data_IF_479663198394
#
_entry.id   IF_479663198394
#
_cell.length_a   1.000
_cell.length_b   1.000
_cell.length_c   1.000
_cell.angle_alpha   90.00
_cell.angle_beta   90.00
_cell.angle_gamma   90.00
#
_symmetry.space_group_name_H-M   'P 1'
#
loop_
_entity.id
_entity.type
_entity.pdbx_description
1 polymer ?
#
# COMPACT_ATOMS: atom_id res chain seq x y z
N UNK A 1 -8.75 -24.51 -11.08
CA UNK A 1 -7.64 -23.79 -11.09
C UNK A 1 -7.74 -22.59 -11.89
N UNK A 2 -7.13 -21.24 -10.92
CA UNK A 2 -7.10 -19.69 -11.84
C UNK A 2 -6.55 -20.18 -12.52
N UNK A 3 -7.19 -19.70 -14.01
CA UNK A 3 -6.22 -19.61 -15.31
C UNK A 3 -6.05 -17.90 -14.94
N UNK A 4 -4.77 -17.51 -15.06
CA UNK A 4 -4.94 -15.72 -15.12
C UNK A 4 -5.05 -15.26 -16.61
N UNK A 5 -6.22 -14.65 -16.33
CA UNK A 5 -6.62 -13.39 -17.09
C UNK A 5 -6.01 -12.22 -16.95
N UNK A 6 -5.67 -11.13 -17.86
CA UNK A 6 -5.13 -9.99 -17.85
C UNK A 6 -6.32 -9.18 -17.53
N UNK A 7 -7.19 -8.52 -16.64
CA UNK A 7 -8.18 -7.71 -16.92
C UNK A 7 -7.18 -6.85 -17.88
N UNK A 8 -8.64 -6.30 -18.70
CA UNK A 8 -8.58 -4.66 -19.27
C UNK A 8 -8.91 -3.67 -18.89
N UNK A 9 -8.11 -2.51 -18.97
CA UNK A 9 -8.54 -1.03 -18.31
C UNK A 9 -9.92 -0.67 -18.08
N UNK A 10 -11.17 -0.67 -18.84
CA UNK A 10 -12.03 -1.13 -18.75
C UNK A 10 -12.48 -2.11 -17.51
N UNK A 11 -12.24 -3.02 -17.12
CA UNK A 11 -12.92 -3.97 -16.18
C UNK A 11 -11.92 -3.33 -15.22
N UNK A 12 -10.55 -3.03 -14.94
CA UNK A 12 -10.12 -2.43 -13.65
C UNK A 12 -10.98 -0.92 -13.31
N UNK A 13 -11.29 -0.43 -14.11
CA UNK A 13 -11.84 0.89 -14.41
C UNK A 13 -13.20 1.06 -13.43
N UNK A 14 -14.08 -0.13 -13.64
CA UNK A 14 -15.47 -0.76 -13.11
C UNK A 14 -15.48 -0.27 -12.02
N UNK A 15 -14.23 -0.35 -11.13
CA UNK A 15 -14.28 0.05 -9.19
C UNK A 15 -15.08 1.83 -9.29
N UNK A 16 -14.23 2.72 -10.17
CA UNK A 16 -14.59 3.86 -10.03
C UNK A 16 -16.44 4.19 -10.69
N UNK A 17 -17.25 3.08 -10.61
CA UNK A 17 -18.19 3.30 -11.23
C UNK A 17 -19.64 3.71 -9.72
N UNK A 18 -18.69 3.03 -8.73
CA UNK A 18 -19.44 3.34 -7.73
C UNK A 18 -18.97 4.06 -6.57
N UNK A 19 -19.39 4.74 -5.10
CA UNK A 19 -18.71 5.02 -4.04
C UNK A 19 -18.33 4.25 -3.26
N UNK A 20 -19.12 2.58 -3.19
CA UNK A 20 -18.87 1.50 -2.15
C UNK A 20 -17.82 0.55 -2.52
N UNK A 21 -16.73 1.33 -3.19
CA UNK A 21 -15.20 0.29 -3.45
C UNK A 21 -14.66 -0.26 -2.21
N UNK A 22 -14.40 -1.90 -2.32
CA UNK A 22 -13.80 -2.29 -0.71
C UNK A 22 -12.58 -1.54 -0.27
N UNK A 23 -12.99 -1.52 1.05
CA UNK A 23 -11.57 -0.39 1.36
C UNK A 23 -10.14 -1.42 2.22
N UNK A 24 -9.43 -0.86 1.52
CA UNK A 24 -7.88 -1.21 1.43
C UNK A 24 -7.13 -0.71 2.67
N UNK A 25 -6.34 -0.86 3.73
CA UNK A 25 -5.67 -0.37 4.36
C UNK A 25 -3.88 -0.90 4.29
N UNK A 26 -3.13 -0.44 3.86
CA UNK A 26 -1.64 0.11 3.79
C UNK A 26 -1.13 -0.22 4.85
N UNK A 27 -0.46 -1.02 5.19
CA UNK A 27 0.39 -0.81 6.55
C UNK A 27 1.75 -1.12 5.93
N UNK A 28 2.71 -0.30 6.50
CA UNK A 28 4.46 -0.43 6.34
C UNK A 28 5.22 -0.22 7.27
N UNK A 29 5.55 -1.48 7.74
CA UNK A 29 6.32 -1.56 9.01
C UNK A 29 7.57 -1.11 8.68
N UNK A 30 7.71 -0.48 9.74
CA UNK A 30 9.76 0.41 9.49
C UNK A 30 10.16 -0.25 10.82
N UNK A 31 11.32 -0.47 10.82
CA UNK A 31 12.69 -0.46 12.04
C UNK A 31 13.92 -0.16 11.70
N UNK A 32 14.37 1.33 12.17
CA UNK A 32 15.42 2.15 11.84
C UNK A 32 15.74 2.40 10.12
N UNK A 33 14.82 1.96 9.30
CA UNK A 33 15.16 2.55 7.93
C UNK A 33 15.67 3.92 7.87
N UNK A 34 16.18 4.19 6.64
CA UNK A 34 16.65 6.04 6.53
C UNK A 34 15.21 6.37 6.33
N UNK A 35 15.56 7.42 6.44
CA UNK A 35 13.90 8.37 6.37
C UNK A 35 13.53 8.46 4.59
N UNK A 36 14.61 8.70 4.06
CA UNK A 36 14.14 8.96 2.56
C UNK A 36 13.69 7.44 1.65
N UNK A 37 14.14 6.36 2.55
CA UNK A 37 14.17 4.69 2.05
C UNK A 37 12.33 4.60 2.48
N UNK A 38 11.67 4.90 3.63
CA UNK A 38 10.49 5.11 4.33
C UNK A 38 9.82 6.08 2.97
N UNK A 39 9.88 7.05 3.19
CA UNK A 39 9.42 8.13 2.46
C UNK A 39 9.13 7.57 0.77
N UNK A 40 9.90 6.95 -0.13
CA UNK A 40 9.66 6.56 -1.10
C UNK A 40 8.74 5.32 -1.02
N UNK A 41 8.48 4.77 0.07
CA UNK A 41 7.59 3.51 -0.24
C UNK A 41 6.20 4.41 0.19
N UNK A 42 6.31 4.78 1.02
CA UNK A 42 4.73 5.58 1.48
C UNK A 42 4.65 6.74 0.86
N UNK A 43 5.16 7.46 -0.48
CA UNK A 43 4.73 7.90 -1.39
C UNK A 43 4.21 6.97 -2.30
N UNK A 44 5.05 6.36 -3.08
CA UNK A 44 3.98 5.24 -3.97
C UNK A 44 2.72 4.90 -2.98
N UNK A 45 2.63 4.22 -2.03
CA UNK A 45 1.53 3.75 -1.54
C UNK A 45 0.59 4.53 -1.25
N UNK A 46 0.79 5.81 -0.53
CA UNK A 46 -0.07 6.93 -0.98
C UNK A 46 -0.74 7.33 -2.42
N UNK A 47 -0.05 6.91 -3.68
CA UNK A 47 -0.41 6.92 -4.92
C UNK A 47 -0.45 5.66 -5.65
N UNK A 48 -1.09 5.09 -5.15
CA UNK A 48 -1.98 3.63 -5.76
C UNK A 48 -3.60 3.75 -6.21
N UNK A 49 -3.52 3.45 -7.33
CA UNK A 49 -4.71 3.78 -8.17
C UNK A 49 -5.85 3.59 -8.08
N UNK A 50 -6.31 2.96 -6.42
CA UNK A 50 -7.24 2.86 -5.60
C UNK A 50 -7.95 3.20 -5.00
N UNK A 51 -9.68 3.71 -5.04
CA UNK A 51 -10.47 4.76 -4.80
C UNK A 51 -10.27 4.91 -2.88
N UNK A 52 -10.45 3.99 -2.59
CA UNK A 52 -10.93 3.62 -1.02
C UNK A 52 -9.37 2.93 -0.23
N UNK A 53 -8.38 3.80 0.23
CA UNK A 53 -6.97 3.48 0.67
C UNK A 53 -6.95 3.96 1.99
N UNK A 54 -6.16 3.55 2.81
CA UNK A 54 -5.57 4.09 3.92
C UNK A 54 -4.12 4.16 4.41
N UNK A 55 -3.59 4.64 4.34
CA UNK A 55 -1.54 4.62 4.95
C UNK A 55 -1.17 4.29 5.90
N UNK A 56 -0.38 3.53 6.54
CA UNK A 56 -0.21 3.52 8.11
C UNK A 56 1.21 2.92 8.37
N UNK A 57 2.39 4.17 8.57
CA UNK A 57 2.87 3.45 9.20
C UNK A 57 3.55 3.31 10.21
N UNK A 58 3.82 2.06 10.06
CA UNK A 58 3.93 1.33 11.37
C UNK A 58 5.56 1.59 12.29
N UNK A 59 5.61 2.06 13.07
CA UNK A 59 7.17 2.66 14.05
C UNK A 59 7.25 1.90 14.52
N UNK A 60 8.62 1.22 14.52
CA UNK A 60 8.73 -0.31 15.63
C UNK A 60 10.11 0.47 16.17
N UNK A 61 11.04 1.52 16.50
CA UNK A 61 11.65 2.23 16.39
C UNK A 61 11.36 2.62 18.01
N UNK A 62 12.78 2.49 19.05
CA UNK A 62 12.16 2.39 20.47
C UNK A 62 11.53 4.23 20.64
N UNK A 63 10.63 4.31 21.10
CA UNK A 63 9.59 5.57 21.24
C UNK A 63 10.11 7.26 22.06
N UNK A 64 11.71 6.78 22.86
CA UNK A 64 12.81 7.39 23.22
C UNK A 64 13.61 7.28 23.17
N UNK A 65 14.81 7.60 22.12
CA UNK A 65 15.83 6.79 21.95
C UNK A 65 16.64 8.15 22.61
N UNK A 66 17.98 7.58 23.20
CA UNK A 66 19.25 8.06 23.79
C UNK A 66 19.93 8.56 22.58
N UNK A 67 20.28 8.09 21.81
CA UNK A 67 21.65 8.25 20.49
C UNK A 67 21.05 9.34 19.96
N UNK A 68 21.95 10.55 19.61
CA UNK A 68 21.43 11.27 18.58
C UNK A 68 21.00 10.97 17.60
N UNK A 69 21.43 10.29 16.60
CA UNK A 69 21.61 9.46 14.95
C UNK A 69 19.69 9.24 15.46
N UNK A 70 19.19 8.30 16.36
CA UNK A 70 18.12 7.43 16.42
C UNK A 70 17.12 8.87 16.64
N UNK A 71 17.63 9.43 17.11
CA UNK A 71 16.55 10.77 17.85
C UNK A 71 16.50 11.48 16.37
N UNK A 72 17.61 11.69 15.74
CA UNK A 72 17.12 12.76 14.11
C UNK A 72 16.43 11.88 13.64
N UNK A 73 16.87 10.44 13.49
CA UNK A 73 15.99 10.17 12.35
C UNK A 73 14.37 9.39 12.78
N UNK A 74 14.56 9.07 13.91
CA UNK A 74 12.87 8.95 14.13
C UNK A 74 12.13 10.09 14.36
N UNK A 75 12.73 10.99 14.47
CA UNK A 75 11.74 12.49 14.48
C UNK A 75 11.54 12.88 13.05
N UNK A 76 12.12 12.55 11.84
CA UNK A 76 12.60 12.68 10.51
C UNK A 76 11.24 11.47 10.16
N UNK A 77 11.44 10.26 10.52
CA UNK A 77 10.69 9.42 10.12
C UNK A 77 8.99 9.39 10.66
N UNK A 78 9.05 10.08 11.77
CA UNK A 78 8.09 10.79 12.71
C UNK A 78 6.77 12.03 11.90
N UNK A 79 7.59 12.54 10.79
CA UNK A 79 7.10 13.66 10.55
C UNK A 79 6.43 13.34 8.48
N UNK A 80 7.24 12.37 8.45
CA UNK A 80 6.68 12.05 7.07
C UNK A 80 5.35 11.86 6.60
N UNK A 81 4.18 11.30 7.14
CA UNK A 81 2.85 11.35 7.17
C UNK A 81 2.17 13.08 7.18
N UNK A 82 2.76 14.14 7.27
CA UNK A 82 2.60 15.15 7.06
C UNK A 82 3.39 15.74 6.19
N UNK A 83 4.41 15.17 5.72
CA UNK A 83 5.44 16.09 4.24
C UNK A 83 4.61 15.54 3.63
N UNK A 84 4.41 14.33 3.33
CA UNK A 84 3.56 13.95 2.13
C UNK A 84 2.08 14.44 1.96
N UNK A 85 1.43 14.60 2.89
CA UNK A 85 0.41 14.83 2.70
C UNK A 85 0.47 16.37 2.94
N UNK A 86 1.58 16.71 3.35
CA UNK A 86 1.42 18.38 2.30
C UNK A 86 1.61 18.43 0.95
N UNK A 87 3.01 17.59 0.81
CA UNK A 87 2.75 17.92 -1.34
C UNK A 87 1.69 17.34 -2.09
N UNK A 88 0.86 16.04 -1.42
CA UNK A 88 -0.47 15.77 -2.39
C UNK A 88 -1.89 16.97 -2.39
N UNK A 89 -1.54 17.95 -1.47
CA UNK A 89 -2.71 18.63 -1.15
C UNK A 89 -2.68 19.23 -2.10
N UNK A 90 -2.24 20.15 -2.86
CA UNK A 90 -2.60 20.80 -4.12
C UNK A 90 -3.14 19.90 -5.42
N UNK A 91 -2.84 19.45 -5.54
CA UNK A 91 -2.85 18.78 -6.98
C UNK A 91 -4.40 17.53 -6.30
N UNK A 92 -4.89 17.51 -5.15
CA UNK A 92 -5.68 16.62 -4.12
C UNK A 92 -7.17 18.15 -4.41
N UNK A 93 -6.75 18.94 -3.60
CA UNK A 93 -7.54 20.02 -3.94
C UNK A 93 -8.46 20.17 -5.17
N UNK A 94 -7.25 20.29 -6.28
CA UNK A 94 -7.81 20.99 -7.36
C UNK A 94 -8.40 19.30 -8.02
N UNK A 95 -7.94 18.23 -8.14
CA UNK A 95 -8.89 17.35 -8.59
C UNK A 95 -10.34 17.39 -7.75
N UNK A 96 -10.25 17.45 -6.49
CA UNK A 96 -11.58 16.91 -5.83
C UNK A 96 -12.56 18.41 -6.19
N UNK A 97 -11.88 19.29 -6.15
CA UNK A 97 -12.89 20.83 -6.44
C UNK A 97 -13.49 20.56 -7.98
N UNK A 98 -12.61 20.05 -9.08
CA UNK A 98 -13.57 19.87 -10.24
C UNK A 98 -14.21 18.66 -10.09
N UNK A 99 -14.16 17.54 -9.67
CA UNK A 99 -15.01 16.60 -9.59
C UNK A 99 -16.22 17.22 -8.79
N UNK A 100 -16.20 17.93 -7.91
CA UNK A 100 -17.76 18.52 -7.02
C UNK A 100 -18.31 19.68 -8.31
N UNK A 101 -17.66 20.40 -9.06
CA UNK A 101 -17.99 21.13 -10.17
C UNK A 101 -18.34 20.10 -10.89
N UNK A 102 -18.14 19.08 -11.42
CA UNK A 102 -18.59 18.16 -12.78
C UNK A 102 -20.14 17.63 -11.53
N UNK A 103 -20.08 17.17 -11.36
CA UNK A 103 -21.64 16.83 -10.09
C UNK A 103 -22.39 17.83 -9.82
N UNK A 104 -22.15 19.09 -9.72
CA UNK A 104 -22.75 19.77 -9.37
C UNK A 104 -23.73 20.18 -11.28
N UNK A 105 -22.75 19.87 -11.76
CA UNK A 105 -23.71 20.27 -13.82
C UNK A 105 -24.17 19.29 -13.50
N UNK A 106 -24.18 17.54 -13.37
CA UNK A 106 -24.40 16.52 -13.63
C UNK A 106 -26.01 16.60 -13.20
N UNK A 107 -25.91 16.95 -11.55
CA UNK A 107 -27.03 17.21 -10.72
C UNK A 107 -28.32 17.87 -11.24
N UNK A 108 -27.73 19.15 -12.23
CA UNK A 108 -28.77 20.55 -12.82
C UNK A 108 -28.98 20.02 -14.13
N UNK A 109 -28.90 18.86 -14.57
CA UNK A 109 -28.89 18.12 -15.67
C UNK A 109 -28.48 19.18 -17.20
N UNK A 110 -28.45 18.67 -18.43
CA UNK A 110 -28.12 19.24 -19.23
C UNK A 110 -26.16 19.63 -19.65
N UNK A 111 -25.58 18.39 -19.09
CA UNK A 111 -24.50 17.90 -19.20
C UNK A 111 -23.61 18.23 -20.85
N UNK A 112 -22.88 19.26 -20.67
CA UNK A 112 -22.81 19.24 -21.96
C UNK A 112 -21.07 18.24 -22.32
N UNK A 113 -20.89 17.25 -22.78
CA UNK A 113 -20.13 15.95 -22.24
C UNK A 113 -18.91 16.45 -23.34
N UNK A 114 -19.02 17.48 -24.56
CA UNK A 114 -17.69 18.14 -25.25
C UNK A 114 -16.56 18.99 -24.15
N UNK A 115 -17.78 19.85 -23.63
CA UNK A 115 -17.29 20.73 -22.84
C UNK A 115 -16.52 20.01 -21.65
N UNK A 116 -16.77 18.66 -20.61
CA UNK A 116 -16.71 17.91 -20.33
C UNK A 116 -15.10 17.10 -20.32
N UNK A 117 -15.11 16.92 -21.47
CA UNK A 117 -14.04 16.28 -22.14
C UNK A 117 -12.55 17.17 -22.23
N UNK A 118 -12.98 18.56 -22.69
CA UNK A 118 -12.31 19.48 -22.70
C UNK A 118 -11.40 20.03 -20.73
N UNK A 119 -12.52 20.15 -20.25
CA UNK A 119 -12.36 20.19 -18.68
C UNK A 119 -11.23 18.69 -18.30
N UNK A 120 -11.95 17.60 -18.19
CA UNK A 120 -10.77 16.64 -18.03
C UNK A 120 -9.63 16.80 -18.60
N UNK A 121 -9.36 17.03 -20.10
CA UNK A 121 -8.41 17.34 -20.87
C UNK A 121 -7.16 17.92 -20.09
N UNK A 122 -8.36 19.19 -19.65
CA UNK A 122 -7.11 19.98 -19.46
C UNK A 122 -6.60 19.74 -17.90
N UNK A 123 -7.19 19.02 -17.05
CA UNK A 123 -7.07 18.61 -15.37
C UNK A 123 -6.26 17.08 -16.03
N UNK A 124 -6.23 16.66 -16.45
CA UNK A 124 -5.22 15.32 -16.76
C UNK A 124 -3.71 15.84 -17.55
N UNK A 125 -3.45 17.44 -18.24
CA UNK A 125 -2.36 18.12 -18.28
C UNK A 125 -1.55 19.00 -17.32
N UNK A 126 -2.50 19.07 -16.82
CA UNK A 126 -1.87 19.74 -15.10
C UNK A 126 -1.77 18.79 -14.38
N UNK A 127 -2.18 17.47 -14.13
CA UNK A 127 -1.39 16.53 -13.48
C UNK A 127 -0.49 15.54 -13.79
N UNK A 128 -0.78 15.75 -15.02
CA UNK A 128 0.88 15.49 -16.01
C UNK A 128 2.17 16.19 -15.41
N UNK A 129 1.70 17.39 -15.84
CA UNK A 129 2.85 18.53 -14.99
C UNK A 129 3.08 18.90 -13.48
N UNK A 130 2.18 18.27 -13.12
CA UNK A 130 2.57 17.91 -11.40
C UNK A 130 3.39 16.50 -11.49
N UNK A 131 3.35 15.56 -11.64
CA UNK A 131 3.77 14.26 -12.05
C UNK A 131 5.71 14.94 -12.57
N UNK A 132 5.60 15.40 -13.74
CA UNK A 132 7.17 16.13 -14.10
C UNK A 132 7.63 16.72 -13.06
N UNK A 133 7.12 17.44 -12.88
CA UNK A 133 7.66 18.66 -11.71
C UNK A 133 8.20 17.92 -10.65
N UNK A 134 7.55 16.70 -10.17
CA UNK A 134 8.07 15.82 -8.46
C UNK A 134 9.40 15.21 -9.27
N UNK A 135 9.31 14.77 -9.95
CA UNK A 135 10.45 13.85 -11.23
C UNK A 135 11.76 15.02 -11.07
N UNK A 136 11.20 16.05 -11.54
CA UNK A 136 12.75 16.97 -11.77
C UNK A 136 13.36 16.93 -10.30
N UNK A 137 12.63 17.20 -9.56
CA UNK A 137 12.58 17.82 -7.80
C UNK A 137 13.55 16.72 -7.28
N UNK A 138 13.31 15.45 -7.69
CA UNK A 138 13.76 13.74 -7.03
C UNK A 138 15.56 14.10 -7.30
N UNK A 139 16.08 14.02 -6.49
CA UNK A 139 17.71 13.53 -6.71
C UNK A 139 17.79 12.24 -7.04
N UNK A 140 18.65 11.79 -8.21
CA UNK A 140 18.73 10.60 -8.47
C UNK A 140 20.12 10.02 -8.41
N UNK A 141 20.24 9.80 -6.87
CA UNK A 141 21.56 9.11 -6.47
C UNK A 141 21.89 7.35 -6.87
N UNK A 142 20.59 6.88 -7.32
CA UNK A 142 21.18 5.39 -6.91
C UNK A 142 19.93 4.53 -7.78
N UNK A 143 20.33 3.66 -8.28
CA UNK A 143 19.35 2.82 -8.98
C UNK A 143 17.73 2.20 -8.56
N UNK A 144 17.63 2.42 -6.88
CA UNK A 144 16.76 2.66 -6.77
C UNK A 144 15.82 3.79 -7.16
N UNK A 145 16.71 5.09 -6.80
CA UNK A 145 15.68 6.45 -7.47
C UNK A 145 15.44 6.37 -8.67
N UNK A 146 15.83 5.63 -9.49
CA UNK A 146 15.68 5.79 -10.78
C UNK A 146 14.70 4.69 -11.21
N UNK A 147 13.85 3.75 -10.63
CA UNK A 147 12.74 2.88 -10.75
C UNK A 147 11.84 3.77 -10.09
N UNK A 148 12.15 4.17 -8.77
CA UNK A 148 11.31 5.33 -8.22
C UNK A 148 10.19 6.20 -8.65
N UNK A 149 11.48 7.11 -9.59
CA UNK A 149 11.31 7.66 -10.64
C UNK A 149 10.41 8.09 -11.60
N UNK A 150 10.57 6.73 -12.42
CA UNK A 150 9.81 6.01 -13.35
C UNK A 150 8.47 5.51 -13.16
N UNK A 151 9.00 4.55 -11.88
CA UNK A 151 7.11 3.99 -11.29
C UNK A 151 5.87 5.09 -11.12
N UNK A 152 6.42 6.07 -10.18
CA UNK A 152 6.02 7.01 -9.79
C UNK A 152 5.44 8.11 -9.99
N UNK A 153 6.17 8.74 -10.88
CA UNK A 153 6.45 9.85 -11.55
C UNK A 153 6.05 10.20 -13.07
N UNK A 154 7.36 9.89 -13.76
CA UNK A 154 7.24 9.58 -14.91
C UNK A 154 6.46 8.97 -15.94
N UNK A 155 6.49 7.82 -15.98
CA UNK A 155 5.06 7.03 -16.34
C UNK A 155 3.29 7.40 -15.71
N UNK A 156 3.36 7.96 -14.95
CA UNK A 156 2.49 8.76 -14.57
C UNK A 156 1.73 9.51 -15.40
N UNK A 157 3.07 10.51 -15.07
CA UNK A 157 3.38 11.58 -16.21
C UNK A 157 2.48 11.42 -17.31
N UNK A 158 3.75 10.63 -18.06
CA UNK A 158 3.15 10.20 -19.55
C UNK A 158 1.38 9.61 -19.63
N UNK A 159 1.35 8.63 -19.46
CA UNK A 159 -0.25 8.50 -19.31
C UNK A 159 -1.46 9.67 -18.91
N UNK A 160 -1.11 10.41 -18.07
CA UNK A 160 -2.00 11.73 -18.16
C UNK A 160 -1.66 12.42 -19.33
N UNK A 161 -0.60 12.46 -19.95
CA UNK A 161 -0.83 13.44 -21.11
C UNK A 161 -1.37 13.31 -22.18
N UNK A 162 -0.85 11.33 -22.59
CA UNK A 162 -1.53 10.77 -23.36
C UNK A 162 -3.69 10.84 -23.20
N UNK A 163 -3.41 10.38 -22.01
CA UNK A 163 -5.27 10.54 -21.75
C UNK A 163 -5.95 12.13 -22.18
N UNK A 164 -4.61 13.05 -21.82
CA UNK A 164 -5.45 14.28 -22.13
C UNK A 164 -5.57 14.70 -23.97
N UNK A 165 -4.39 14.11 -24.55
CA UNK A 165 -4.50 14.25 -25.96
C UNK A 165 -5.74 12.82 -26.85
N UNK A 166 -6.17 12.15 -25.97
CA UNK A 166 -7.13 11.25 -26.13
C UNK A 166 -8.78 12.36 -26.16
N UNK A 167 -8.51 13.16 -24.63
CA UNK A 167 -9.94 13.38 -24.32
C UNK A 167 -10.06 14.69 -25.33
N UNK A 168 -9.11 15.39 -25.52
CA UNK A 168 -8.98 16.85 -26.43
C UNK A 168 -9.51 15.96 -27.84
N UNK A 169 -9.20 15.23 -28.52
CA UNK A 169 -9.64 14.92 -29.89
C UNK A 169 -11.11 14.32 -29.75
N UNK A 170 -11.35 14.15 -28.47
CA UNK A 170 -13.21 13.37 -28.37
C UNK A 170 -13.89 14.24 -28.51
N UNK A 171 -13.18 15.70 -27.72
CA UNK A 171 -13.82 16.93 -27.55
C UNK A 171 -14.34 17.72 -28.87
N UNK A 172 -12.83 17.09 -30.22
CA UNK A 172 -12.98 18.04 -31.32
C UNK A 172 -14.16 17.31 -32.36
N UNK A 173 -13.79 16.14 -32.64
CA UNK A 173 -14.41 15.38 -33.96
C UNK A 173 -15.37 13.95 -33.94
N UNK A 174 -14.90 13.65 -32.52
CA UNK A 174 -15.44 12.23 -32.20
C UNK A 174 -16.76 11.80 -31.88
N UNK A 175 -17.32 10.51 -31.74
CA UNK A 175 -18.60 10.17 -31.06
C UNK A 175 -17.96 9.99 -29.58
N UNK A 176 -18.83 10.85 -29.10
CA UNK A 176 -18.40 11.26 -27.61
C UNK A 176 -18.81 9.46 -26.90
N UNK A 177 -17.89 9.00 -25.75
CA UNK A 177 -18.15 8.32 -24.84
C UNK A 177 -19.60 8.59 -24.01
N UNK A 178 -20.09 7.35 -23.12
CA UNK A 178 -21.20 7.42 -22.16
C UNK A 178 -21.08 8.41 -20.82
N UNK A 179 -21.77 8.96 -20.40
CA UNK A 179 -21.32 10.22 -19.05
C UNK A 179 -20.82 9.54 -18.05
N UNK A 180 -21.40 8.22 -18.11
CA UNK A 180 -20.63 7.21 -16.88
C UNK A 180 -18.84 7.63 -17.11
N UNK A 181 -18.14 7.34 -18.18
CA UNK A 181 -16.80 7.26 -18.71
C UNK A 181 -16.23 8.96 -18.29
N UNK A 182 -16.97 9.75 -18.34
CA UNK A 182 -16.43 11.03 -17.96
C UNK A 182 -16.39 11.04 -16.14
N UNK A 183 -18.15 10.68 -15.68
CA UNK A 183 -18.18 10.84 -13.95
C UNK A 183 -16.52 9.63 -13.80
N UNK A 184 -16.31 8.26 -14.02
CA UNK A 184 -15.19 7.52 -13.82
C UNK A 184 -14.28 8.14 -14.21
N UNK A 185 -13.42 9.01 -15.13
CA UNK A 185 -12.56 10.03 -15.18
C UNK A 185 -12.49 10.80 -13.83
N UNK A 186 -13.26 11.59 -13.63
CA UNK A 186 -13.18 12.33 -12.42
C UNK A 186 -13.05 11.85 -11.34
N UNK A 187 -14.33 10.41 -11.08
CA UNK A 187 -13.27 10.17 -9.62
C UNK A 187 -12.26 9.64 -9.62
N UNK A 188 -11.74 9.05 -10.57
CA UNK A 188 -10.04 8.40 -10.55
C UNK A 188 -8.99 9.55 -10.44
N UNK A 189 -9.33 10.95 -10.91
CA UNK A 189 -8.14 11.48 -10.86
C UNK A 189 -8.55 12.29 -9.14
N UNK A 190 -9.67 12.32 -8.74
CA UNK A 190 -10.47 12.99 -7.25
C UNK A 190 -9.66 12.20 -6.12
N UNK A 191 -9.63 11.17 -6.79
CA UNK A 191 -9.30 9.67 -5.90
C UNK A 191 -7.49 9.56 -5.83
N UNK A 192 -6.93 9.83 -6.59
CA UNK A 192 -5.98 9.65 -7.32
C UNK A 192 -4.88 10.27 -6.10
N UNK A 193 -5.24 11.36 -5.42
CA UNK A 193 -4.20 12.44 -4.48
C UNK A 193 -5.38 12.57 -3.43
N UNK A 194 -6.26 11.62 -2.82
CA UNK A 194 -6.73 11.50 -1.59
C UNK A 194 -5.92 10.76 -0.71
N UNK A 195 -5.54 11.52 0.05
CA UNK A 195 -4.63 11.56 1.45
C UNK A 195 -5.04 11.07 2.95
N UNK A 196 -5.40 9.59 3.18
CA UNK A 196 -5.58 9.07 4.48
C UNK A 196 -3.91 8.59 4.78
N UNK A 197 -3.12 9.12 5.62
CA UNK A 197 -2.02 8.47 5.75
C UNK A 197 -1.86 9.21 7.44
N UNK A 198 -1.67 8.17 8.36
CA UNK A 198 -0.89 8.21 9.68
C UNK A 198 0.02 7.21 10.02
N UNK A 199 0.14 7.78 11.01
CA UNK A 199 1.42 6.72 11.81
C UNK A 199 1.06 6.11 13.14
N UNK A 200 1.66 5.23 13.51
CA UNK A 200 1.68 4.23 14.55
C UNK A 200 2.96 3.87 15.28
N UNK A 201 2.74 4.04 16.79
CA UNK A 201 3.97 3.44 17.30
C UNK A 201 3.63 2.73 18.57
N UNK A 202 3.69 1.11 18.34
CA UNK A 202 3.07 0.02 19.80
C UNK A 202 3.92 0.56 21.20
N UNK A 203 5.21 0.87 20.99
CA UNK A 203 5.76 0.85 21.50
C UNK A 203 5.80 1.78 22.87
N UNK A 204 5.00 2.69 22.22
CA UNK A 204 4.70 3.76 23.02
C UNK A 204 3.40 3.17 24.12
N UNK A 205 2.99 2.44 24.03
CA UNK A 205 1.86 1.83 24.84
C UNK A 205 2.53 0.35 25.16
N UNK A 206 1.83 0.46 27.06
CA UNK A 206 2.19 -0.44 27.51
C UNK A 206 1.73 -1.80 27.91
N UNK A 207 0.34 -1.74 26.83
CA UNK A 207 -0.72 -2.82 26.49
C UNK A 207 -1.11 -3.52 25.43
N UNK A 208 0.31 -2.94 24.67
CA UNK A 208 0.19 -3.59 23.26
C UNK A 208 1.67 -4.20 23.06
N UNK A 209 1.85 -4.96 22.47
CA UNK A 209 3.44 -6.29 22.08
C UNK A 209 4.50 -5.01 21.91
N UNK A 210 5.88 -5.51 22.57
CA UNK A 210 6.66 -5.23 22.93
C UNK A 210 7.63 -5.83 21.79
N UNK A 211 7.41 -7.17 21.38
CA UNK A 211 8.55 -7.61 20.90
C UNK A 211 8.88 -7.21 19.79
N UNK A 212 10.17 -7.63 19.28
CA UNK A 212 11.17 -6.54 18.63
C UNK A 212 11.00 -7.34 16.95
N UNK A 213 9.49 -7.86 16.74
CA UNK A 213 9.48 -8.49 15.40
C UNK A 213 8.39 -8.00 14.70
N UNK A 214 8.43 -7.87 13.18
CA UNK A 214 8.16 -7.24 11.88
C UNK A 214 6.13 -7.61 12.58
N UNK A 215 5.94 -9.10 12.62
CA UNK A 215 4.61 -9.64 13.10
C UNK A 215 4.04 -8.58 14.07
N UNK A 216 4.81 -8.35 15.47
CA UNK A 216 4.30 -7.48 16.45
C UNK A 216 3.47 -6.07 16.21
N UNK A 217 4.47 -5.86 15.12
CA UNK A 217 3.84 -4.49 14.82
C UNK A 217 2.57 -4.71 13.91
N UNK A 218 2.47 -5.58 13.17
CA UNK A 218 1.21 -5.66 12.14
C UNK A 218 0.08 -5.46 13.06
N UNK A 219 0.23 -6.90 14.41
CA UNK A 219 -0.82 -7.15 14.85
C UNK A 219 -1.22 -6.46 15.73
N UNK A 220 -0.15 -5.70 16.90
CA UNK A 220 -0.47 -4.56 17.24
C UNK A 220 -1.43 -3.76 16.76
N UNK A 221 -1.60 -3.02 15.67
CA UNK A 221 -2.10 -2.32 14.75
C UNK A 221 -3.76 -2.93 14.28
N UNK A 222 -3.45 -4.05 13.20
CA UNK A 222 -5.22 -5.40 13.06
C UNK A 222 -5.36 -5.59 14.49
N UNK A 223 -4.89 -5.34 15.44
CA UNK A 223 -5.97 -5.71 17.16
C UNK A 223 -6.93 -4.60 17.28
N UNK A 224 -6.75 -3.36 16.57
CA UNK A 224 -7.09 -1.70 16.99
C UNK A 224 -7.81 -1.68 15.80
N UNK A 225 -8.52 -2.20 14.42
CA UNK A 225 -9.01 -2.07 13.34
C UNK A 225 -10.20 -1.93 13.60
N UNK A 226 -11.32 -1.46 13.59
CA UNK A 226 -12.44 -1.46 13.84
C UNK A 226 -13.19 -0.87 15.36
N UNK A 227 -11.82 -0.31 16.07
CA UNK A 227 -12.35 0.20 17.21
C UNK A 227 -11.86 1.41 17.89
N UNK A 228 -12.66 1.82 18.26
CA UNK A 228 -12.52 3.15 19.04
C UNK A 228 -11.66 3.43 20.10
N UNK A 229 -11.01 4.16 20.18
CA UNK A 229 -9.52 4.08 21.07
C UNK A 229 -9.32 5.80 21.50
N UNK A 230 -8.62 5.52 22.83
CA UNK A 230 -8.36 6.86 23.79
C UNK A 230 -6.88 6.64 24.39
N UNK A 231 -5.55 7.39 24.12
CA UNK A 231 -4.68 7.24 25.16
C UNK A 231 -5.21 7.59 26.35
N UNK A 232 -4.97 7.17 27.23
CA UNK A 232 -4.61 7.65 28.89
C UNK A 232 -3.13 7.15 29.70
N UNK A 233 -2.87 7.85 30.63
CA UNK A 233 -1.34 7.92 31.02
C UNK A 233 -2.00 7.83 32.51
N UNK A 234 -1.26 6.72 32.71
CA UNK A 234 -1.43 6.42 34.50
C UNK A 234 -0.16 7.42 34.90
N UNK A 235 -0.61 7.58 36.49
CA UNK A 235 0.26 8.32 37.31
C UNK A 235 1.92 8.44 37.83
N UNK A 236 1.97 7.07 37.46
CA UNK A 236 3.36 6.26 36.72
C UNK A 236 4.19 6.94 35.40
N UNK A 237 3.15 7.68 34.90
CA UNK A 237 3.86 8.37 32.72
C UNK A 237 3.74 7.00 32.21
N UNK A 238 3.30 5.99 32.58
CA UNK A 238 2.75 4.75 31.44
C UNK A 238 1.34 5.36 30.77
N UNK A 239 2.32 4.84 29.16
CA UNK A 239 0.43 5.20 28.41
C UNK A 239 0.25 3.57 28.11
N UNK A 240 -1.12 4.19 28.09
CA UNK A 240 -1.67 2.63 27.45
C UNK A 240 -3.08 3.42 26.22
N UNK A 241 -3.29 2.47 25.41
CA UNK A 241 -4.75 2.61 24.36
C UNK A 241 -5.68 1.86 24.94
N UNK A 242 -6.71 2.39 25.32
CA UNK A 242 -7.66 1.50 26.06
C UNK A 242 -9.15 1.88 24.78
N UNK A 243 -10.35 1.05 24.73
CA UNK A 243 -11.29 1.26 24.08
C UNK A 243 -12.27 2.18 24.77
N UNK A 244 -12.92 3.06 23.85
CA UNK A 244 -14.32 4.32 24.72
C UNK A 244 -14.87 4.30 23.77
N UNK A 245 -16.07 4.84 24.27
CA UNK A 245 -17.35 4.75 23.62
C UNK A 245 -17.44 6.64 23.59
N UNK A 246 -16.52 7.28 24.57
CA UNK A 246 -16.82 8.69 25.01
C UNK A 246 -16.00 9.46 23.09
N UNK A 247 -16.62 9.83 22.69
CA UNK A 247 -16.10 10.59 21.24
C UNK A 247 -15.03 12.09 21.47
N UNK A 248 -15.46 12.57 22.92
CA UNK A 248 -14.86 14.12 21.98
C UNK A 248 -13.10 13.53 22.65
N UNK A 249 -12.72 12.49 22.69
CA UNK A 249 -11.12 11.94 23.05
C UNK A 249 -11.02 10.81 22.43
N UNK A 250 -11.05 10.35 21.34
CA UNK A 250 -10.95 9.22 20.86
C UNK A 250 -10.57 9.36 19.08
N UNK A 251 -9.71 8.30 18.80
CA UNK A 251 -9.56 7.66 17.66
C UNK A 251 -9.88 6.58 16.84
N UNK A 252 -10.85 7.04 16.07
CA UNK A 252 -11.46 5.49 15.43
C UNK A 252 -10.14 5.42 14.27
N UNK A 253 -10.06 3.91 14.53
CA UNK A 253 -9.54 2.93 13.68
C UNK A 253 -10.29 2.30 12.55
N UNK A 254 -10.36 2.81 11.70
CA UNK A 254 -10.87 2.26 10.77
C UNK A 254 -11.35 0.57 10.24
N UNK A 255 -11.61 -0.17 10.32
CA UNK A 255 -11.50 -1.78 9.75
C UNK A 255 -11.62 -0.92 8.07
N UNK A 256 -10.87 -2.76 7.48
CA UNK A 256 -11.02 -2.90 6.13
C UNK A 256 -11.27 -4.00 5.31
N UNK A 257 -11.46 -3.90 4.58
CA UNK A 257 -11.71 -5.07 3.78
C UNK A 257 -10.77 -6.14 3.71
N UNK A 258 -9.67 -5.46 3.04
CA UNK A 258 -8.41 -5.89 2.62
C UNK A 258 -7.23 -4.86 3.33
N UNK A 259 -6.53 -6.12 3.48
CA UNK A 259 -4.72 -5.28 4.43
C UNK A 259 -3.61 -5.58 3.07
N UNK A 260 -2.65 -4.90 2.96
CA UNK A 260 -1.66 -4.73 2.22
C UNK A 260 -0.66 -4.36 3.23
N UNK A 261 0.20 -5.60 3.10
CA UNK A 261 1.28 -5.48 3.98
C UNK A 261 2.68 -5.00 3.14
N UNK A 262 3.28 -4.04 3.37
CA UNK A 262 4.59 -3.47 2.51
C UNK A 262 5.66 -3.34 3.17
N UNK A 263 7.08 -3.76 2.56
CA UNK A 263 8.38 -3.37 3.52
C UNK A 263 8.31 -1.93 3.10
N UNK A 264 9.45 -1.39 4.17
CA UNK A 264 9.59 0.17 4.46
C UNK A 264 10.82 0.43 3.04
N UNK A 265 11.30 -0.67 2.38
CA UNK A 265 12.08 -0.37 1.18
C UNK A 265 11.72 -1.18 -0.03
N UNK A 266 10.21 -0.84 -0.25
CA UNK A 266 9.73 -1.40 -1.33
C UNK A 266 9.16 -0.06 -1.89
N UNK A 267 9.42 -0.01 -3.35
CA UNK A 267 8.11 0.76 -4.55
C UNK A 267 7.55 -0.35 -5.00
N UNK A 268 6.13 0.79 -5.36
CA UNK A 268 4.90 -0.21 -5.38
C UNK A 268 4.52 0.17 -7.47
N UNK A 269 4.06 -0.25 -8.10
CA UNK A 269 3.85 0.12 -9.22
C UNK A 269 2.42 0.67 -9.26
N UNK A 270 1.96 1.90 -9.58
CA UNK A 270 0.68 2.44 -9.25
C UNK A 270 -0.51 1.63 -9.70
N UNK A 271 -0.68 0.65 -10.04
CA UNK A 271 -1.96 -0.05 -9.78
C UNK A 271 -1.77 -1.41 -9.39
N UNK A 272 -0.99 -1.49 -8.61
CA UNK A 272 -0.63 -2.85 -7.16
C UNK A 272 -1.96 -3.31 -6.88
N UNK A 273 -2.78 -2.07 -5.71
CA UNK A 273 -3.57 -2.80 -5.28
C UNK A 273 -4.80 -2.70 -5.88
N UNK A 274 -5.01 -2.16 -7.22
CA UNK A 274 -6.44 -2.17 -8.08
C UNK A 274 -6.35 -3.06 -8.78
N UNK A 275 -5.08 -3.82 -9.66
CA UNK A 275 -4.82 -4.82 -10.40
C UNK A 275 -5.29 -6.09 -9.55
N UNK A 276 -4.82 -6.14 -7.97
CA UNK A 276 -4.71 -7.56 -7.12
C UNK A 276 -6.29 -7.23 -6.39
N UNK A 277 -7.13 -6.53 -6.16
CA UNK A 277 -7.93 -6.73 -5.42
C UNK A 277 -9.20 -6.48 -6.41
N UNK A 278 -8.96 -6.35 -7.66
CA UNK A 278 -9.65 -6.69 -9.22
C UNK A 278 -9.62 -8.30 -8.56
N UNK A 279 -8.70 -9.03 -8.64
CA UNK A 279 -8.94 -10.15 -8.39
C UNK A 279 -9.47 -11.38 -7.66
N UNK A 280 -9.10 -10.61 -6.21
CA UNK A 280 -10.12 -10.59 -5.59
C UNK A 280 -11.33 -10.67 -5.33
N UNK A 281 -12.00 -9.73 -5.86
CA UNK A 281 -13.13 -9.11 -5.99
C UNK A 281 -14.21 -9.94 -7.06
N UNK A 282 -13.32 -10.95 -7.70
CA UNK A 282 -14.06 -11.90 -8.79
C UNK A 282 -14.69 -12.88 -8.94
N UNK A 283 -15.81 -13.47 -8.74
CA UNK A 283 -16.79 -14.32 -8.81
C UNK A 283 -16.06 -15.54 -8.64
N UNK A 284 -15.99 -16.63 -6.98
CA UNK A 284 -15.15 -17.73 -7.40
C UNK A 284 -13.84 -17.48 -6.29
N UNK A 285 -13.83 -16.35 -6.68
CA UNK A 285 -12.35 -15.88 -5.79
C UNK A 285 -12.67 -15.49 -3.99
N UNK A 286 -14.04 -15.78 -3.61
CA UNK A 286 -14.46 -15.08 -2.27
C UNK A 286 -13.66 -16.01 -1.05
N UNK A 287 -13.38 -17.39 -1.15
CA UNK A 287 -12.10 -18.37 -0.59
C UNK A 287 -10.26 -17.47 -0.84
N UNK A 288 -10.12 -17.01 -1.76
CA UNK A 288 -8.56 -16.58 -1.73
C UNK A 288 -8.44 -15.42 -0.50
N UNK A 289 -7.65 -15.72 0.23
CA UNK A 289 -6.95 -15.11 1.32
C UNK A 289 -5.90 -14.33 1.20
N UNK A 290 -5.11 -14.37 0.16
CA UNK A 290 -3.75 -13.67 -0.39
C UNK A 290 -3.64 -13.58 -1.44
N UNK A 291 -3.32 -12.71 -1.80
CA UNK A 291 -2.77 -11.98 -3.58
C UNK A 291 -1.58 -11.36 -2.94
N UNK A 292 -0.66 -12.27 -3.93
CA UNK A 292 0.74 -11.08 -3.53
C UNK A 292 1.32 -11.12 -5.27
N UNK A 293 2.20 -10.33 -5.83
CA UNK A 293 3.35 -10.00 -7.11
C UNK A 293 4.38 -11.12 -6.86
N UNK A 294 5.22 -11.80 -7.63
CA UNK A 294 6.68 -12.06 -7.38
C UNK A 294 7.75 -10.81 -6.69
N UNK A 295 7.80 -11.00 -6.00
CA UNK A 295 9.31 -10.48 -5.32
C UNK A 295 10.44 -10.37 -6.19
N UNK A 296 10.71 -9.10 -6.48
CA UNK A 296 11.31 -8.14 -7.56
C UNK A 296 12.45 -7.38 -7.12
N UNK A 297 13.81 -7.98 -7.34
CA UNK A 297 14.44 -6.76 -6.89
C UNK A 297 14.62 -5.57 -8.02
N UNK A 298 15.08 -4.49 -7.34
CA UNK A 298 15.10 -3.29 -8.02
C UNK A 298 16.37 -3.47 -9.19
N UNK A 299 16.32 -3.38 -10.59
CA UNK A 299 17.28 -3.01 -11.51
C UNK A 299 18.64 -2.38 -11.65
N UNK A 300 19.10 -3.05 -12.29
CA UNK A 300 20.22 -1.64 -12.30
C UNK A 300 21.45 -1.71 -11.26
N UNK A 301 21.19 -2.53 -10.26
CA UNK A 301 22.10 -3.06 -8.97
C UNK A 301 24.15 -3.03 -9.82
N UNK A 302 24.91 -1.71 -9.33
CA UNK A 302 25.99 -1.65 -9.77
C UNK A 302 27.14 -2.84 -8.73
N UNK A 303 26.46 -3.46 -7.74
CA UNK A 303 27.40 -4.24 -7.65
C UNK A 303 26.75 -5.51 -7.86
N UNK A 304 28.14 -6.29 -7.75
CA UNK A 304 28.18 -8.08 -8.48
C UNK A 304 26.93 -8.93 -7.35
N UNK A 305 27.36 -8.62 -5.94
CA UNK A 305 26.75 -8.96 -4.86
C UNK A 305 25.16 -9.37 -5.07
N UNK A 306 25.20 -7.36 -4.79
CA UNK A 306 23.06 -6.94 -5.11
C UNK A 306 22.97 -7.25 -6.46
N UNK A 307 23.30 -7.89 -7.32
CA UNK A 307 22.72 -8.40 -8.70
C UNK A 307 22.61 -9.54 -8.49
N UNK A 308 23.44 -10.57 -7.92
CA UNK A 308 23.40 -12.45 -7.56
C UNK A 308 22.50 -12.39 -6.75
N UNK A 309 22.18 -11.73 -5.88
CA UNK A 309 21.03 -11.88 -4.88
C UNK A 309 19.52 -11.56 -5.55
N UNK A 310 19.86 -10.29 -6.21
CA UNK A 310 18.31 -10.04 -6.96
C UNK A 310 18.63 -11.24 -8.08
N UNK A 311 19.28 -11.89 -8.54
CA UNK A 311 18.65 -13.22 -9.43
C UNK A 311 18.34 -14.09 -8.76
N UNK A 312 19.00 -14.14 -7.59
CA UNK A 312 17.90 -15.81 -6.50
C UNK A 312 16.72 -14.79 -6.39
N UNK A 313 16.06 -13.65 -6.81
CA UNK A 313 14.61 -13.27 -6.32
C UNK A 313 13.83 -13.61 -7.68
N UNK A 314 14.95 -13.02 -8.61
CA UNK A 314 14.11 -13.16 -9.98
C UNK A 314 13.94 -14.50 -10.38
N UNK A 315 14.35 -15.49 -9.98
CA UNK A 315 14.09 -17.19 -10.19
C UNK A 315 12.97 -17.74 -9.58
N UNK A 316 12.49 -16.68 -8.45
CA UNK A 316 11.23 -17.07 -7.49
C UNK A 316 9.67 -16.44 -8.75
N UNK A 317 10.36 -15.65 -9.38
CA UNK A 317 9.31 -15.08 -10.22
C UNK A 317 8.39 -15.82 -11.08
N UNK A 318 9.27 -16.67 -11.92
CA UNK A 318 9.14 -18.19 -12.42
C UNK A 318 8.86 -19.37 -11.07
N UNK A 319 9.43 -19.54 -9.84
CA UNK A 319 8.88 -20.40 -9.12
C UNK A 319 7.39 -20.25 -8.89
N UNK A 320 6.86 -19.47 -8.47
CA UNK A 320 5.44 -18.89 -8.14
C UNK A 320 4.66 -18.98 -8.85
N UNK A 321 4.82 -18.71 -9.94
CA UNK A 321 3.87 -19.01 -11.21
C UNK A 321 3.78 -21.02 -11.19
N UNK A 322 4.58 -21.67 -11.15
CA UNK A 322 4.18 -23.14 -10.73
C UNK A 322 3.96 -23.33 -9.73
N UNK A 323 4.13 -22.90 -8.49
CA UNK A 323 3.33 -22.87 -7.27
C UNK A 323 1.72 -22.85 -7.13
N UNK A 324 1.39 -21.39 -8.09
CA UNK A 324 0.17 -21.13 -7.95
C UNK A 324 -0.70 -22.16 -9.22
N UNK A 325 0.09 -22.77 -10.26
CA UNK A 325 -0.55 -23.49 -11.06
C UNK A 325 -1.12 -25.08 -10.50
N UNK A 326 -0.12 -25.15 -9.17
CA UNK A 326 -0.42 -26.33 -8.77
C UNK A 326 -1.35 -26.25 -7.16
N UNK A 327 -1.71 -25.20 -7.06
CA UNK A 327 -2.41 -24.58 -5.83
C UNK A 327 -1.11 -24.74 -4.40
N UNK A 328 -0.15 -24.60 -4.27
CA UNK A 328 1.16 -24.61 -3.67
C UNK A 328 1.47 -23.82 -3.80
N UNK A 329 0.58 -22.25 -3.52
CA UNK A 329 1.82 -20.60 -3.05
C UNK A 329 1.26 -20.53 -1.84
N UNK A 330 2.61 -20.06 -1.63
CA UNK A 330 2.55 -19.43 0.13
C UNK A 330 2.88 -17.71 -0.13
N UNK A 331 2.53 -17.25 1.38
CA UNK A 331 2.59 -15.93 1.19
C UNK A 331 4.44 -15.92 1.44
N UNK A 332 4.84 -14.68 1.03
CA UNK A 332 6.19 -14.36 0.69
C UNK A 332 6.65 -12.86 1.67
N UNK A 333 5.51 -12.82 2.34
CA UNK A 333 5.46 -11.80 4.00
C UNK A 333 6.18 -10.19 3.73
N UNK A 334 6.15 -10.04 2.51
CA UNK A 334 6.15 -8.22 1.88
C UNK A 334 4.97 -8.21 0.44
N UNK A 335 4.32 -6.70 0.16
CA UNK A 335 4.10 -6.67 -0.87
C UNK A 335 2.68 -7.58 -1.12
N UNK A 336 1.89 -7.72 -0.01
CA UNK A 336 0.99 -8.77 -0.29
C UNK A 336 -0.86 -8.71 0.13
N UNK A 337 -1.74 -8.63 -0.81
CA UNK A 337 -3.00 -7.94 -0.16
C UNK A 337 -3.68 -9.41 0.33
N UNK A 338 -4.15 -8.92 1.93
CA UNK A 338 -5.02 -10.13 2.36
C UNK A 338 -5.65 -9.92 2.32
N UNK A 339 -7.14 -10.64 2.55
CA UNK A 339 -8.68 -10.25 2.86
C UNK A 339 -8.51 -9.76 4.60
N UNK A 340 -8.74 -8.90 4.85
CA UNK A 340 -9.20 -9.03 6.39
C UNK A 340 -9.31 -9.62 7.27
N UNK A 341 -11.04 -10.72 6.81
CA UNK A 341 -11.13 -11.52 7.07
C UNK A 341 -10.99 -13.26 7.32
N UNK A 342 -10.26 -13.58 6.68
CA UNK A 342 -8.81 -14.28 6.57
C UNK A 342 -8.06 -14.28 7.51
N UNK A 343 -7.56 -12.93 8.06
CA UNK A 343 -6.58 -12.91 9.10
C UNK A 343 -7.40 -13.03 10.28
N UNK A 344 -8.82 -12.66 10.29
CA UNK A 344 -9.47 -12.95 11.56
C UNK A 344 -9.83 -14.51 11.88
N UNK A 345 -10.11 -14.95 10.81
CA UNK A 345 -10.23 -16.54 11.26
C UNK A 345 -8.80 -17.23 12.01
N UNK A 346 -7.85 -16.67 11.44
CA UNK A 346 -6.35 -17.04 11.66
C UNK A 346 -6.17 -16.75 13.15
N UNK A 347 -6.61 -15.54 13.91
CA UNK A 347 -6.29 -14.72 14.61
C UNK A 347 -6.12 -15.79 15.91
N UNK A 348 -5.56 -15.59 16.91
CA UNK A 348 -5.31 -16.12 18.37
C UNK A 348 -5.34 -14.65 19.11
N UNK A 349 -4.99 -16.00 20.35
CA UNK A 349 -4.70 -14.43 21.14
C UNK A 349 -3.82 -15.20 22.20
N UNK A 350 -3.01 -14.02 22.79
CA UNK A 350 -2.19 -14.46 23.77
C UNK A 350 -1.93 -13.53 25.25
N UNK A 351 -1.27 -14.14 26.19
CA UNK A 351 -1.04 -13.07 27.34
C UNK A 351 0.46 -12.68 27.46
N UNK A 352 0.93 -11.34 26.89
CA UNK A 352 2.40 -10.75 27.18
C UNK A 352 2.46 -9.73 28.53
N UNK A 353 3.02 -9.54 29.15
CA UNK A 353 3.27 -8.95 30.61
C UNK A 353 1.96 -8.65 30.93
N UNK A 354 1.14 -9.70 31.14
CA UNK A 354 -0.14 -9.24 31.94
C UNK A 354 -1.39 -9.23 30.90
N UNK A 355 -1.06 -8.00 29.57
CA UNK A 355 -2.13 -8.06 28.59
C UNK A 355 -2.31 -9.22 27.42
N UNK A 356 -3.68 -8.96 27.55
CA UNK A 356 -4.33 -9.49 26.07
C UNK A 356 -3.90 -8.95 24.96
N UNK A 357 -3.40 -9.52 24.01
CA UNK A 357 -2.42 -9.50 22.63
C UNK A 357 -3.28 -10.28 22.00
N UNK A 358 -4.20 -9.74 20.82
CA UNK A 358 -4.62 -10.62 19.38
C UNK A 358 -3.63 -10.93 18.59
N UNK A 359 -2.99 -11.86 17.77
CA UNK A 359 -2.05 -12.26 16.96
C UNK A 359 -2.76 -12.97 15.98
N UNK A 360 -2.96 -12.09 14.57
CA UNK A 360 -3.44 -12.57 13.31
C UNK A 360 -2.10 -12.89 12.38
N UNK A 361 -0.99 -12.80 12.57
CA UNK A 361 0.61 -13.67 11.68
C UNK A 361 1.11 -13.88 13.20
N UNK A 362 0.91 -15.61 13.11
CA UNK A 362 2.03 -16.01 14.11
C UNK A 362 3.62 -15.57 14.28
N UNK A 363 4.24 -15.83 15.31
CA UNK A 363 5.84 -15.40 15.37
C UNK A 363 6.39 -16.44 16.15
N UNK A 364 6.30 -17.59 15.67
CA UNK A 364 6.26 -18.66 16.20
C UNK A 364 7.69 -19.04 16.04
N UNK A 365 7.87 -18.95 14.56
CA UNK A 365 8.89 -18.88 13.34
C UNK A 365 9.70 -18.02 13.07
N UNK A 366 10.81 -17.97 12.24
CA UNK A 366 11.44 -16.38 11.43
C UNK A 366 10.72 -16.12 10.49
N UNK A 367 9.99 -17.08 9.69
CA UNK A 367 9.33 -16.80 8.76
C UNK A 367 7.36 -16.84 9.03
N UNK A 368 7.13 -15.80 9.72
CA UNK A 368 6.09 -16.03 9.85
C UNK A 368 4.44 -15.49 8.89
N UNK A 369 5.12 -15.39 7.85
CA UNK A 369 4.54 -14.72 6.47
C UNK A 369 3.49 -16.52 6.14
N UNK A 370 4.73 -17.63 6.27
CA UNK A 370 4.86 -18.58 5.51
C UNK A 370 4.00 -19.57 6.48
N UNK A 371 4.39 -19.42 7.85
CA UNK A 371 3.60 -20.06 8.69
C UNK A 371 2.38 -19.86 8.81
N UNK A 372 1.75 -18.41 8.71
CA UNK A 372 0.83 -17.92 8.22
C UNK A 372 -0.06 -18.52 6.89
N UNK A 373 0.59 -19.07 5.82
CA UNK A 373 -0.20 -19.60 4.97
C UNK A 373 -0.56 -21.05 5.35
N UNK A 374 -0.23 -21.80 5.88
CA UNK A 374 -0.48 -22.81 6.33
C UNK A 374 -1.76 -23.10 7.76
N UNK A 375 -1.85 -22.17 8.06
CA UNK A 375 -2.92 -21.73 8.96
C UNK A 375 -4.13 -21.37 8.41
N UNK A 376 -3.76 -20.40 7.22
CA UNK A 376 -4.93 -20.14 5.85
C UNK A 376 -5.73 -21.59 5.44
N UNK A 377 -4.84 -22.49 4.74
CA UNK A 377 -4.94 -23.76 3.63
C UNK A 377 -5.47 -24.44 4.79
N UNK A 378 -4.86 -24.33 6.18
CA UNK A 378 -6.21 -25.46 7.04
C UNK A 378 -7.09 -25.18 7.32
N UNK A 379 -7.36 -23.62 7.36
CA UNK A 379 -8.95 -23.44 7.41
C UNK A 379 -9.38 -23.37 6.07
N UNK A 380 -9.41 -23.84 4.86
CA UNK A 380 -9.45 -23.85 3.36
C UNK A 380 -9.38 -22.38 2.78
N UNK A 381 -8.49 -21.66 2.99
CA UNK A 381 -8.36 -20.49 2.41
C UNK A 381 -7.61 -20.73 1.38
N UNK A 382 -7.41 -19.71 -0.58
CA UNK A 382 -6.33 -20.31 -1.44
C UNK A 382 -5.32 -19.25 -1.17
N UNK A 383 -4.61 -18.91 -2.09
CA UNK A 383 -3.46 -18.00 -2.02
C UNK A 383 -3.43 -18.07 -3.52
N UNK A 384 -2.76 -16.77 -4.38
CA UNK A 384 -2.53 -16.62 -5.55
C UNK A 384 -1.07 -15.82 -5.81
N UNK A 385 -0.72 -15.85 -6.93
CA UNK A 385 0.55 -15.21 -7.23
C UNK A 385 0.37 -14.61 -8.56
N UNK A 386 0.17 -13.21 -8.78
CA UNK A 386 -0.33 -12.47 -10.08
C UNK A 386 0.88 -12.12 -10.58
N UNK A 387 0.99 -12.60 -12.06
CA UNK A 387 2.35 -12.91 -12.92
C UNK A 387 2.93 -11.78 -13.32
N UNK A 388 2.62 -10.47 -12.75
CA UNK A 388 3.13 -9.46 -12.85
C UNK A 388 4.45 -8.63 -11.77
N UNK A 389 5.44 -8.23 -12.42
CA UNK A 389 5.86 -7.23 -11.41
C UNK A 389 5.77 -6.26 -10.82
N UNK A 390 5.18 -6.11 -9.95
CA UNK A 390 4.29 -4.63 -9.99
C UNK A 390 4.43 -3.80 -7.88
N UNK A 391 5.65 -4.85 -7.82
CA UNK A 391 6.24 -4.72 -6.58
C UNK A 391 7.83 -4.43 -6.47
N UNK A 392 8.66 -3.87 -6.17
CA UNK A 392 10.18 -3.66 -6.05
C UNK A 392 10.56 -3.38 -5.00
N UNK A 393 11.76 -4.11 -4.24
CA UNK A 393 12.46 -4.51 -2.54
C UNK A 393 13.90 -4.44 -3.02
N UNK A 394 14.45 -3.71 -1.42
CA UNK A 394 15.63 -4.01 -1.82
C UNK A 394 16.46 -5.13 -1.62
N UNK A 395 17.24 -5.53 -2.19
CA UNK A 395 18.45 -6.75 -1.80
C UNK A 395 19.60 -6.56 -0.86
N UNK A 396 20.05 -7.21 0.00
CA UNK A 396 21.07 -7.25 0.81
C UNK A 396 22.38 -6.30 0.02
N UNK A 397 22.97 -5.42 0.50
CA UNK A 397 23.60 -4.01 -0.31
C UNK A 397 25.43 -5.41 -0.48
N UNK A 398 25.41 -5.80 0.89
CA UNK A 398 27.05 -6.68 1.77
C UNK A 398 26.81 -8.02 1.88
N UNK A 399 27.84 -8.66 2.00
CA UNK A 399 27.78 -10.35 2.11
C UNK A 399 27.46 -10.29 3.71
N UNK A 400 27.54 -9.66 4.55
CA UNK A 400 27.24 -9.90 6.20
C UNK A 400 25.37 -10.13 6.12
N UNK A 401 25.02 -8.46 5.59
CA UNK A 401 23.59 -8.16 5.30
C UNK A 401 23.30 -9.87 4.38
N UNK A 402 23.48 -9.64 3.47
CA UNK A 402 23.40 -11.56 2.84
C UNK A 402 23.46 -12.29 3.67
N UNK A 403 24.24 -12.91 4.47
CA UNK A 403 24.12 -14.00 5.25
C UNK A 403 22.65 -14.13 6.04
N UNK A 404 23.18 -12.75 7.11
CA UNK A 404 21.75 -12.99 7.91
C UNK A 404 20.30 -12.87 7.41
N UNK A 405 20.03 -12.28 6.47
CA UNK A 405 18.88 -12.73 5.84
C UNK A 405 18.75 -14.23 5.22
N UNK A 406 19.58 -14.47 4.73
CA UNK A 406 19.53 -16.32 3.95
C UNK A 406 19.49 -16.99 5.37
N UNK A 407 20.38 -17.07 6.82
CA UNK A 407 20.47 -17.76 7.51
C UNK A 407 18.83 -17.64 8.48
N UNK A 408 18.44 -16.54 8.00
CA UNK A 408 16.75 -16.51 9.12
C UNK A 408 15.62 -17.10 8.09
N UNK A 409 16.06 -17.01 7.21
CA UNK A 409 15.08 -18.10 6.09
C UNK A 409 15.22 -19.73 6.26
N UNK A 410 16.38 -19.73 6.37
CA UNK A 410 17.34 -21.68 6.71
C UNK A 410 16.25 -21.91 7.68
N UNK A 411 16.44 -20.92 8.65
CA UNK A 411 16.51 -21.41 10.03
C UNK A 411 14.57 -21.45 10.19
N UNK A 412 13.95 -20.68 9.79
CA UNK A 412 12.76 -20.44 10.05
C UNK A 412 11.98 -22.18 8.68
#
# INVERSE_FOLDING_TARGET
MLIHRRASTEELQGIYRTDAAATVAILVPAYKEEPEVVAKTLLSACLQEYPSRRVVLLIDDPPEPTAREDIERLTAVRELPGTIRTLLREPRDRCERAFAAFRTRLDRGGLDSRHEFRELSALYREVGRWFERQARRHALVDHVDELFVELTFDRPSRRCFEEAERLAACAAVGPLPPADDITIAYRRLATRFRTDIAAFERKRYINLSHEPNKAMNLNSYLGLMGRRVREIMAADGRRFLVDTERVEQASDVPDADYVMMVDADSVLDPEYALRLIHVMGEPGNERLAVIQTPYSAFPGAPGLLERVAGATTDVQYIIHQGFTHYGATYWVGANAIVRKRALDDIATQAIERGFRVRKFIQDRTLIEDTESTIELVARGWGLYNYPARLAFSATPPDFGALLIQRRRWANG
#
